data_IF_486594960808
#
_entry.id   IF_486594960808
#
_cell.length_a   1.000
_cell.length_b   1.000
_cell.length_c   1.000
_cell.angle_alpha   90.00
_cell.angle_beta   90.00
_cell.angle_gamma   90.00
#
_symmetry.space_group_name_H-M   'P 1'
#
loop_
_entity.id
_entity.type
_entity.pdbx_description
1 polymer ?
#
# COMPACT_ATOMS: atom_id res chain seq x y z
N UNK A 1 -14.07 -16.78 -8.32
CA UNK A 1 -12.93 -16.15 -8.66
C UNK A 1 -14.12 -15.16 -8.28
N UNK A 2 -13.44 -14.19 -7.14
CA UNK A 2 -14.47 -13.18 -6.36
C UNK A 2 -14.11 -11.87 -6.94
N UNK A 3 -14.60 -11.08 -6.84
CA UNK A 3 -13.77 -9.65 -7.69
C UNK A 3 -13.09 -8.52 -6.38
N UNK A 4 -12.32 -8.39 -6.26
CA UNK A 4 -12.35 -7.06 -5.70
C UNK A 4 -12.36 -6.08 -6.36
N UNK A 5 -13.74 -5.68 -6.54
CA UNK A 5 -14.56 -4.91 -6.65
C UNK A 5 -15.42 -3.86 -5.79
N UNK A 6 -14.98 -3.54 -5.17
CA UNK A 6 -16.16 -2.09 -4.44
C UNK A 6 -15.66 -0.90 -5.19
N UNK A 7 -16.11 0.12 -6.18
CA UNK A 7 -15.32 0.91 -6.14
C UNK A 7 -14.61 1.64 -5.70
N UNK A 8 -13.34 1.81 -5.89
CA UNK A 8 -12.22 2.88 -4.76
C UNK A 8 -12.12 4.37 -5.62
N UNK A 9 -12.28 4.05 -7.17
CA UNK A 9 -11.89 4.46 -8.40
C UNK A 9 -10.16 3.65 -8.90
N UNK A 10 -9.57 4.17 -9.31
CA UNK A 10 -8.52 3.94 -10.38
C UNK A 10 -7.25 3.48 -9.02
N UNK A 11 -5.87 3.00 -9.30
CA UNK A 11 -4.96 2.16 -8.96
C UNK A 11 -3.90 3.75 -8.30
N UNK A 12 -4.03 4.64 -8.83
CA UNK A 12 -3.31 6.10 -8.94
C UNK A 12 -4.52 6.43 -7.80
N UNK A 13 -5.47 7.08 -7.88
CA UNK A 13 -6.39 8.03 -6.99
C UNK A 13 -6.61 7.13 -5.51
N UNK A 14 -6.56 5.87 -5.40
CA UNK A 14 -6.18 5.00 -3.83
C UNK A 14 -4.75 5.33 -3.51
N UNK A 15 -3.60 5.25 -4.41
CA UNK A 15 -2.76 5.10 -3.72
C UNK A 15 -2.51 6.82 -3.03
N UNK A 16 -3.02 8.22 -3.68
CA UNK A 16 -2.97 8.92 -3.11
C UNK A 16 -3.54 9.26 -1.69
N UNK A 17 -4.24 8.43 -0.82
CA UNK A 17 -4.69 8.06 0.32
C UNK A 17 -3.92 8.30 1.58
N UNK A 18 -2.92 7.54 1.08
CA UNK A 18 -1.74 6.77 2.02
C UNK A 18 -0.25 7.14 1.65
N UNK A 19 -0.19 7.04 0.33
CA UNK A 19 1.14 7.68 0.30
C UNK A 19 0.55 9.41 0.01
N UNK A 20 2.30 9.52 0.78
CA UNK A 20 2.48 11.22 0.95
C UNK A 20 2.23 11.69 -0.52
N UNK A 21 1.50 12.57 -1.09
CA UNK A 21 1.09 12.96 -2.13
C UNK A 21 1.81 14.50 -1.90
N UNK A 22 2.40 15.20 -3.14
CA UNK A 22 2.74 15.92 -3.80
C UNK A 22 1.66 16.61 -4.65
N UNK A 23 1.13 17.98 -4.28
CA UNK A 23 1.41 18.56 -5.46
C UNK A 23 2.43 19.30 -6.16
N UNK A 24 2.50 18.59 -7.64
CA UNK A 24 3.87 19.00 -8.42
C UNK A 24 4.18 18.27 -9.30
N UNK A 25 5.18 17.65 -8.57
CA UNK A 25 5.90 16.70 -9.20
C UNK A 25 5.96 14.99 -8.72
N UNK A 26 5.72 13.71 -9.63
CA UNK A 26 5.28 12.63 -9.11
C UNK A 26 6.11 11.56 -8.29
N UNK A 27 7.01 11.47 -8.26
CA UNK A 27 8.42 11.95 -7.82
C UNK A 27 8.85 11.03 -6.57
N UNK A 28 8.79 12.12 -5.39
CA UNK A 28 8.91 11.58 -4.28
C UNK A 28 8.25 13.09 -3.45
N UNK A 29 7.60 12.54 -2.29
CA UNK A 29 6.71 13.35 -1.60
C UNK A 29 7.01 13.96 0.05
N UNK A 30 7.44 14.96 0.20
CA UNK A 30 7.49 15.31 2.14
C UNK A 30 6.18 15.66 2.45
N UNK A 31 5.80 15.38 3.43
CA UNK A 31 4.84 15.69 4.67
C UNK A 31 5.81 17.05 5.51
N UNK A 32 6.20 17.80 4.45
CA UNK A 32 6.98 18.62 4.91
C UNK A 32 7.05 19.24 6.60
N UNK A 33 5.71 19.32 7.19
CA UNK A 33 5.96 19.51 8.13
C UNK A 33 6.14 18.22 9.05
N UNK A 34 5.94 17.31 9.16
CA UNK A 34 6.65 16.38 9.81
C UNK A 34 8.33 15.74 9.45
N UNK A 35 8.54 15.82 8.17
CA UNK A 35 10.05 15.50 7.84
C UNK A 35 9.89 14.22 7.08
N UNK A 36 8.37 13.94 6.53
CA UNK A 36 8.44 12.39 5.99
C UNK A 36 8.67 12.89 4.65
N UNK A 37 9.32 11.53 4.31
CA UNK A 37 9.41 11.33 2.85
C UNK A 37 9.02 10.10 2.15
N UNK A 38 7.89 10.53 1.04
CA UNK A 38 7.20 8.90 0.26
C UNK A 38 7.69 8.77 -1.43
N UNK A 39 8.51 7.34 -1.09
CA UNK A 39 8.41 7.24 -2.93
C UNK A 39 7.85 5.54 -3.17
N UNK A 40 6.96 5.79 -4.22
CA UNK A 40 6.21 5.43 -4.94
C UNK A 40 6.82 3.87 -5.65
N UNK A 41 7.79 2.84 -5.09
CA UNK A 41 8.23 1.89 -6.29
C UNK A 41 7.46 1.39 -7.40
N UNK A 42 6.58 0.75 -6.85
CA UNK A 42 5.98 -0.50 -7.47
C UNK A 42 4.26 -0.21 -7.35
N UNK A 43 3.24 0.25 -8.26
CA UNK A 43 1.38 -0.37 -8.23
C UNK A 43 1.41 -1.24 -9.06
N UNK A 44 0.37 -2.12 -8.34
CA UNK A 44 -0.45 -3.35 -9.85
C UNK A 44 -1.69 -3.57 -8.69
N UNK A 45 -2.48 -4.22 -10.04
CA UNK A 45 -3.38 -4.75 -8.99
C UNK A 45 -3.57 -6.10 -9.36
N UNK A 46 -3.27 -7.77 -8.34
CA UNK A 46 -3.46 -8.00 -7.60
C UNK A 46 -5.20 -9.29 -7.34
N UNK A 47 -5.60 -9.95 -8.39
CA UNK A 47 -7.02 -10.43 -7.87
C UNK A 47 -8.28 -9.56 -7.72
N UNK A 48 -7.80 -8.00 -7.90
CA UNK A 48 -9.14 -6.77 -7.90
C UNK A 48 -8.13 -5.96 -6.62
N UNK A 49 -7.32 -6.49 -6.29
CA UNK A 49 -6.88 -5.56 -4.83
C UNK A 49 -5.87 -4.93 -5.55
N UNK A 50 -5.73 -4.01 -4.77
CA UNK A 50 -4.54 -2.60 -5.13
C UNK A 50 -3.37 -2.94 -4.22
N UNK A 51 -2.24 -3.32 -4.98
CA UNK A 51 -0.74 -3.17 -3.79
C UNK A 51 0.14 -2.46 -4.63
N UNK A 52 0.74 -1.49 -3.55
CA UNK A 52 1.43 -1.07 -3.80
C UNK A 52 2.65 -1.14 -3.08
N UNK A 53 3.97 -0.81 -3.55
CA UNK A 53 5.25 -0.92 -3.11
C UNK A 53 6.04 0.54 -2.80
N UNK A 54 6.17 0.91 -1.47
CA UNK A 54 7.17 2.16 -1.38
C UNK A 54 8.02 1.84 -0.09
N UNK A 55 8.74 3.44 -0.53
CA UNK A 55 9.40 3.91 0.60
C UNK A 55 8.78 5.13 1.83
N UNK A 56 9.35 4.82 3.04
CA UNK A 56 9.39 5.88 3.67
C UNK A 56 10.48 6.19 4.30
N UNK A 57 10.93 7.57 3.77
CA UNK A 57 11.93 8.27 4.37
C UNK A 57 11.39 9.30 5.53
N UNK A 58 12.04 9.42 7.18
CA UNK A 58 12.11 10.34 7.91
C UNK A 58 13.20 11.29 8.33
N UNK A 59 13.54 12.14 8.69
CA UNK A 59 14.29 12.91 9.38
C UNK A 59 14.89 11.88 10.48
N UNK A 60 16.40 11.70 11.07
CA UNK A 60 16.75 10.50 11.97
C UNK A 60 16.03 9.31 12.28
N UNK A 61 15.43 8.67 11.36
CA UNK A 61 14.56 7.17 11.32
C UNK A 61 15.28 6.71 10.75
N UNK A 62 15.15 5.64 10.56
CA UNK A 62 15.61 4.40 8.96
C UNK A 62 14.75 4.11 8.10
N UNK A 63 15.01 4.64 7.06
CA UNK A 63 14.34 4.37 6.01
C UNK A 63 13.65 2.96 6.07
N UNK A 64 12.37 3.08 5.36
CA UNK A 64 11.43 1.70 6.00
C UNK A 64 10.81 1.30 4.20
N UNK A 65 10.65 0.34 3.98
CA UNK A 65 10.24 -0.46 3.01
C UNK A 65 8.76 -0.98 3.60
N UNK A 66 8.08 -0.18 2.43
CA UNK A 66 6.65 -0.66 2.80
C UNK A 66 5.55 -1.51 1.63
N UNK A 67 4.58 -2.58 2.05
CA UNK A 67 4.05 -3.37 1.07
C UNK A 67 2.62 -3.25 1.52
N UNK A 68 1.77 -2.44 0.56
CA UNK A 68 0.40 -2.27 1.29
C UNK A 68 -0.94 -3.03 0.21
N UNK A 69 -1.37 -3.63 0.79
CA UNK A 69 -2.73 -4.28 0.08
C UNK A 69 -3.61 -3.08 0.56
N UNK A 70 -4.73 -3.00 -0.20
CA UNK A 70 -5.97 -2.21 -0.51
C UNK A 70 -7.17 -2.74 -1.44
N UNK A 71 -8.30 -3.06 -0.35
CA UNK A 71 -9.48 -4.03 -1.00
C UNK A 71 -10.59 -3.61 -0.69
N UNK A 72 -11.61 -3.59 -1.03
CA UNK A 72 -13.00 -3.99 -0.22
C UNK A 72 -13.31 -4.96 -0.59
N UNK A 73 -13.74 -5.32 0.98
CA UNK A 73 -14.53 -6.54 1.48
C UNK A 73 -15.75 -6.68 1.39
N UNK A 74 -16.89 -7.19 0.56
CA UNK A 74 -18.19 -7.28 1.20
C UNK A 74 -18.42 -8.18 1.81
N UNK A 75 -19.63 -7.73 2.67
CA UNK A 75 -19.84 -8.86 3.88
C UNK A 75 -21.33 -8.82 3.51
N UNK A 76 -21.52 -10.19 3.27
CA UNK A 76 -23.76 -10.11 2.83
C UNK A 76 -24.27 -9.83 3.51
N UNK A 77 -24.96 -8.52 3.42
CA UNK A 77 -26.17 -8.29 4.09
C UNK A 77 -25.27 -7.20 5.35
N UNK A 78 -24.13 -7.16 5.81
CA UNK A 78 -23.45 -6.02 6.72
C UNK A 78 -23.08 -4.77 6.05
N UNK A 79 -22.62 -5.07 4.37
CA UNK A 79 -22.29 -3.57 3.64
C UNK A 79 -20.75 -4.47 3.16
N UNK A 80 -20.04 -2.52 2.86
CA UNK A 80 -18.73 -2.99 2.60
C UNK A 80 -17.47 -2.41 3.64
N UNK A 81 -16.36 -2.96 3.45
CA UNK A 81 -15.56 -3.18 4.68
C UNK A 81 -14.22 -2.32 3.60
N UNK A 82 -13.36 -1.69 4.07
CA UNK A 82 -11.75 -1.28 3.66
C UNK A 82 -10.83 -2.13 4.53
N UNK A 83 -10.58 -2.46 3.52
CA UNK A 83 -8.92 -3.66 4.24
C UNK A 83 -7.84 -3.00 3.73
N UNK A 84 -6.77 -2.46 4.48
CA UNK A 84 -5.89 -2.21 4.62
C UNK A 84 -4.78 -3.72 5.11
N UNK A 85 -3.51 -4.07 4.20
CA UNK A 85 -2.65 -5.22 4.75
C UNK A 85 -1.75 -4.54 4.52
N UNK A 86 -0.75 -4.16 5.22
CA UNK A 86 0.85 -4.12 5.22
C UNK A 86 1.85 -4.46 6.19
N UNK A 87 2.73 -4.46 4.93
CA UNK A 87 3.90 -5.03 5.34
C UNK A 87 5.01 -4.29 5.30
N UNK A 88 5.76 -4.00 6.54
CA UNK A 88 7.17 -3.04 6.90
C UNK A 88 8.29 -3.78 7.34
N UNK A 89 9.46 -3.07 6.75
CA UNK A 89 10.77 -3.18 7.15
C UNK A 89 11.89 -2.24 6.92
N UNK A 90 12.83 -2.57 7.53
CA UNK A 90 13.77 -1.23 7.56
C UNK A 90 14.12 -1.67 6.29
N UNK A 91 15.14 -0.34 5.81
CA UNK A 91 16.07 -1.11 4.55
C UNK A 91 17.22 -2.38 4.58
N UNK A 92 17.99 -1.97 5.61
CA UNK A 92 18.48 -2.83 6.41
C UNK A 92 18.17 -4.29 6.49
N UNK A 93 17.20 -4.88 6.58
CA UNK A 93 16.14 -5.81 6.59
C UNK A 93 15.52 -6.61 5.49
N UNK A 94 15.32 -5.37 4.52
CA UNK A 94 14.23 -5.82 3.11
C UNK A 94 14.84 -6.94 2.86
N UNK A 95 16.03 -6.82 2.43
CA UNK A 95 16.42 -7.77 1.28
C UNK A 95 16.27 -9.00 1.88
N UNK A 96 15.75 -9.62 3.14
CA UNK A 96 15.69 -10.32 3.82
C UNK A 96 14.61 -10.85 3.92
N UNK A 97 13.29 -9.59 3.44
CA UNK A 97 11.79 -10.00 4.06
C UNK A 97 11.19 -9.86 3.33
N UNK A 98 11.60 -9.11 2.07
CA UNK A 98 11.17 -8.39 0.77
C UNK A 98 10.20 -9.94 0.15
N UNK A 99 10.59 -11.23 0.23
CA UNK A 99 10.16 -12.52 0.05
C UNK A 99 8.84 -12.84 0.47
N UNK A 100 9.17 -12.48 2.62
CA UNK A 100 8.05 -12.63 2.86
C UNK A 100 6.35 -11.92 2.75
N UNK A 101 7.14 -10.39 2.56
CA UNK A 101 6.28 -9.44 2.30
C UNK A 101 5.08 -9.78 1.32
N UNK A 102 5.98 -10.39 0.07
CA UNK A 102 5.10 -10.94 -0.91
C UNK A 102 4.37 -11.52 -0.76
N UNK A 103 4.46 -13.14 0.07
CA UNK A 103 3.86 -14.25 0.67
C UNK A 103 2.53 -13.69 1.37
N UNK A 104 2.54 -12.27 2.27
CA UNK A 104 1.33 -12.19 3.54
C UNK A 104 0.67 -11.04 2.59
N UNK A 105 1.17 -10.46 1.85
CA UNK A 105 0.19 -9.90 0.48
C UNK A 105 -0.63 -11.40 0.11
N UNK A 106 0.33 -12.01 -0.93
CA UNK A 106 -0.51 -13.23 -1.60
C UNK A 106 -1.37 -14.27 -0.94
N UNK A 107 -1.32 -14.32 0.10
CA UNK A 107 -1.84 -14.81 1.23
C UNK A 107 -3.14 -14.67 1.80
N UNK A 108 -3.32 -13.10 1.20
CA UNK A 108 -4.92 -12.55 1.53
C UNK A 108 -6.03 -13.12 0.78
N UNK A 109 -6.81 -13.63 1.02
CA UNK A 109 -8.17 -14.28 0.54
C UNK A 109 -9.45 -13.94 0.72
N UNK A 110 -9.46 -12.56 -0.16
CA UNK A 110 -10.98 -11.91 0.15
C UNK A 110 -12.10 -13.14 0.91
N UNK A 111 -12.40 -13.18 1.90
CA UNK A 111 -14.11 -13.89 2.17
C UNK A 111 -14.93 -13.47 1.15
N UNK A 112 -15.47 -13.97 0.49
CA UNK A 112 -17.18 -13.49 -0.10
C UNK A 112 -18.12 -14.32 1.25
#
# INVERSE_FOLDING_TARGET
>A
TIPCSGSFGNLEYVATTFLPTCGGDRTACSLSKDGIEGRLLESSSVRGCYVYDYMIEQVSQPTRHLRTLVTIALEEGRGKRLVTLTSQSTEAKHPALSGIFKKVIDSYKATG
#
